data_IF_267264316358
#
_entry.id   IF_267264316358
#
_cell.length_a   1.000
_cell.length_b   1.000
_cell.length_c   1.000
_cell.angle_alpha   90.00
_cell.angle_beta   90.00
_cell.angle_gamma   90.00
#
_symmetry.space_group_name_H-M   'P 1'
#
loop_
_entity.id
_entity.type
_entity.pdbx_description
1 polymer ?
#
# COMPACT_ATOMS: atom_id res chain seq x y z
N UNK A 1 -24.49 21.08 -82.21
CA UNK A 1 -24.57 21.77 -80.89
C UNK A 1 -23.55 20.54 -80.47
N UNK A 2 -22.15 21.35 -80.08
CA UNK A 2 -21.47 20.46 -79.52
C UNK A 2 -21.69 20.15 -78.52
N UNK A 3 -21.41 19.05 -77.61
CA UNK A 3 -21.28 19.48 -75.99
C UNK A 3 -19.36 19.77 -75.32
N UNK A 4 -19.09 20.96 -75.11
CA UNK A 4 -17.92 21.51 -74.15
C UNK A 4 -18.40 20.27 -73.38
N UNK A 5 -17.34 19.36 -72.89
CA UNK A 5 -16.86 18.57 -71.83
C UNK A 5 -15.86 20.09 -70.63
N UNK A 6 -16.19 20.38 -69.98
CA UNK A 6 -15.55 21.21 -68.81
C UNK A 6 -14.94 20.12 -67.93
N UNK A 7 -13.54 19.77 -68.04
CA UNK A 7 -13.17 19.02 -67.19
C UNK A 7 -12.74 19.81 -65.78
N UNK A 8 -13.83 19.96 -65.30
CA UNK A 8 -13.56 19.65 -63.99
C UNK A 8 -12.25 19.17 -63.56
N UNK A 9 -10.87 19.77 -63.21
CA UNK A 9 -9.50 19.60 -62.36
C UNK A 9 -9.87 18.97 -61.21
N UNK A 10 -9.70 17.65 -60.85
CA UNK A 10 -10.13 16.97 -59.82
C UNK A 10 -8.92 17.18 -59.22
N UNK A 11 -8.01 17.82 -58.91
CA UNK A 11 -7.12 17.65 -57.82
C UNK A 11 -7.18 16.31 -56.92
N UNK A 12 -7.02 15.10 -57.69
CA UNK A 12 -6.29 13.55 -56.95
C UNK A 12 -5.58 13.98 -56.14
N UNK A 13 -5.32 14.66 -54.70
CA UNK A 13 -4.19 14.39 -54.19
C UNK A 13 -3.92 12.74 -53.71
N UNK A 14 -3.14 12.45 -54.69
CA UNK A 14 -2.40 10.62 -54.73
C UNK A 14 -2.03 10.78 -53.24
N UNK A 15 -2.25 10.59 -52.20
CA UNK A 15 -1.76 9.84 -51.46
C UNK A 15 -0.74 8.96 -51.22
N UNK A 16 0.59 9.15 -50.85
CA UNK A 16 1.35 8.47 -51.45
C UNK A 16 1.81 7.07 -50.51
N UNK A 17 1.60 5.94 -50.77
CA UNK A 17 1.61 4.88 -50.26
C UNK A 17 2.40 4.73 -49.13
N UNK A 18 3.47 5.59 -49.20
CA UNK A 18 4.99 5.65 -48.23
C UNK A 18 4.31 6.56 -46.56
N UNK A 19 3.37 7.60 -47.03
CA UNK A 19 3.02 8.53 -45.97
C UNK A 19 1.74 7.74 -45.82
N UNK A 20 1.14 6.82 -46.29
CA UNK A 20 0.36 5.99 -45.52
C UNK A 20 0.61 4.94 -44.10
N UNK A 21 1.89 4.45 -45.01
CA UNK A 21 2.36 3.44 -44.29
C UNK A 21 3.06 3.87 -42.86
N UNK A 22 3.69 5.30 -43.10
CA UNK A 22 4.07 6.29 -41.82
C UNK A 22 3.43 6.31 -40.50
N UNK A 23 2.26 6.93 -41.74
CA UNK A 23 0.97 6.77 -40.71
C UNK A 23 -0.30 5.86 -39.33
N UNK A 24 0.29 4.60 -40.33
CA UNK A 24 -0.39 3.21 -39.86
C UNK A 24 0.77 2.66 -38.48
N UNK A 25 2.24 3.23 -38.85
CA UNK A 25 3.31 3.07 -38.27
C UNK A 25 3.05 3.61 -36.62
N UNK A 26 3.14 4.80 -36.79
CA UNK A 26 2.59 5.68 -35.69
C UNK A 26 1.39 5.78 -34.44
N UNK A 27 -0.11 4.94 -35.58
CA UNK A 27 -1.05 4.58 -34.91
C UNK A 27 -0.98 3.72 -34.09
N UNK A 28 -0.08 2.50 -34.58
CA UNK A 28 0.57 1.31 -33.92
C UNK A 28 1.72 1.43 -32.76
N UNK A 29 2.47 2.46 -33.01
CA UNK A 29 3.31 2.81 -31.65
C UNK A 29 2.56 3.71 -30.66
N UNK A 30 1.43 4.55 -31.04
CA UNK A 30 0.77 5.15 -29.85
C UNK A 30 0.57 4.34 -29.08
N UNK A 31 -0.71 3.27 -29.90
CA UNK A 31 -1.22 2.30 -29.56
C UNK A 31 -0.65 1.26 -28.15
N UNK A 32 0.89 1.31 -28.50
CA UNK A 32 1.69 0.46 -27.93
C UNK A 32 2.29 0.63 -26.49
N UNK A 33 2.25 2.39 -27.41
CA UNK A 33 2.85 3.15 -25.61
C UNK A 33 1.81 3.43 -24.82
N UNK A 34 0.43 3.72 -25.11
CA UNK A 34 -0.75 3.79 -24.32
C UNK A 34 -0.78 2.14 -23.62
N UNK A 35 -0.98 1.07 -23.80
CA UNK A 35 -1.14 -0.78 -23.63
C UNK A 35 0.17 -0.19 -22.42
N UNK A 36 1.01 -0.27 -22.56
CA UNK A 36 2.55 -0.27 -21.85
C UNK A 36 2.28 1.37 -20.38
N UNK A 37 1.92 2.16 -21.07
CA UNK A 37 1.45 2.91 -19.37
C UNK A 37 0.20 2.54 -19.21
N UNK A 38 -0.66 1.97 -18.92
CA UNK A 38 -1.95 1.32 -18.65
C UNK A 38 -1.57 -0.10 -17.85
N UNK A 39 -0.42 -0.67 -18.37
CA UNK A 39 -0.20 -1.82 -17.36
C UNK A 39 1.36 -1.32 -16.43
N UNK A 40 1.70 -0.51 -16.41
CA UNK A 40 2.85 0.18 -15.51
C UNK A 40 1.40 0.98 -14.75
N UNK A 41 0.62 1.56 -14.92
CA UNK A 41 -0.43 1.75 -13.90
C UNK A 41 -1.48 0.97 -13.01
N UNK A 42 -1.58 -0.24 -13.54
CA UNK A 42 -1.87 -1.35 -13.05
C UNK A 42 -1.04 -1.86 -12.24
N UNK A 43 0.15 -2.19 -12.41
CA UNK A 43 1.29 -2.70 -11.71
C UNK A 43 1.51 -1.57 -10.30
N UNK A 44 1.26 -0.56 -10.73
CA UNK A 44 1.37 0.57 -9.13
C UNK A 44 0.44 0.22 -8.52
N UNK A 45 -0.70 -0.09 -9.00
CA UNK A 45 -1.87 0.00 -8.14
C UNK A 45 -2.11 -1.47 -7.30
N UNK A 46 -1.42 -2.59 -8.19
CA UNK A 46 -1.16 -4.20 -7.23
C UNK A 46 -0.24 -3.95 -6.53
N UNK A 47 0.72 -3.45 -6.67
CA UNK A 47 1.91 -2.84 -5.59
C UNK A 47 1.27 -2.52 -4.21
N UNK A 48 0.80 -1.17 -4.37
CA UNK A 48 -0.03 -0.62 -3.50
C UNK A 48 -1.12 -1.83 -2.70
N UNK A 49 -2.08 -2.25 -3.26
CA UNK A 49 -2.56 -2.77 -2.78
C UNK A 49 -2.28 -4.73 -1.73
N UNK A 50 -0.75 -4.66 -2.78
CA UNK A 50 -0.52 -5.46 -1.89
C UNK A 50 0.48 -5.07 -0.46
N UNK A 51 1.14 -3.91 -0.46
CA UNK A 51 1.68 -3.04 0.88
C UNK A 51 0.29 -2.75 1.92
N UNK A 52 -1.07 -2.29 1.14
CA UNK A 52 -2.20 -2.26 2.19
C UNK A 52 -2.28 -3.96 3.05
N UNK A 53 -2.61 -4.71 2.64
CA UNK A 53 -3.01 -6.16 2.76
C UNK A 53 -1.42 -6.38 4.01
N UNK A 54 -0.29 -6.12 3.46
CA UNK A 54 1.21 -6.37 4.40
C UNK A 54 1.26 -5.37 5.83
N UNK A 55 0.54 -4.28 5.76
CA UNK A 55 0.32 -3.65 6.34
C UNK A 55 -0.92 -3.69 7.52
N UNK A 56 -2.06 -4.05 7.02
CA UNK A 56 -3.25 -4.52 8.34
C UNK A 56 -2.95 -6.38 9.01
N UNK A 57 -1.79 -7.02 8.27
CA UNK A 57 -1.18 -8.18 9.03
C UNK A 57 -0.88 -7.89 10.33
N UNK A 58 0.18 -6.68 9.75
CA UNK A 58 0.99 -6.18 11.20
C UNK A 58 0.18 -5.41 11.98
N UNK A 59 -0.71 -4.80 11.62
CA UNK A 59 -1.60 -4.05 12.97
C UNK A 59 -2.86 -5.25 13.15
N UNK A 60 -2.89 -5.86 12.57
CA UNK A 60 -3.43 -7.56 13.37
C UNK A 60 -2.65 -8.01 14.92
N UNK A 61 -1.29 -8.22 14.59
CA UNK A 61 -0.57 -8.70 15.22
C UNK A 61 0.18 -7.77 16.28
N UNK A 62 0.07 -6.41 15.97
CA UNK A 62 0.48 -5.59 17.21
C UNK A 62 -0.40 -5.40 17.72
N UNK A 63 -1.81 -5.73 17.27
CA UNK A 63 -3.50 -5.26 18.01
C UNK A 63 -3.06 -6.51 19.50
N UNK A 64 -2.75 -7.67 18.56
CA UNK A 64 -3.25 -8.82 19.47
C UNK A 64 -1.56 -8.63 20.48
N UNK A 65 -0.65 -8.39 20.17
CA UNK A 65 0.49 -7.78 21.37
C UNK A 65 0.03 -7.25 22.21
N UNK A 66 -1.07 -6.01 21.86
CA UNK A 66 -1.11 -5.03 22.97
C UNK A 66 -2.03 -5.41 23.73
N UNK A 67 -2.88 -6.59 22.92
CA UNK A 67 -4.33 -6.60 24.29
C UNK A 67 -3.37 -7.93 25.08
N UNK A 68 -2.68 -8.70 24.80
CA UNK A 68 -1.62 -9.91 25.92
C UNK A 68 -1.16 -8.64 26.82
N UNK A 69 -0.51 -7.79 26.38
CA UNK A 69 0.53 -6.81 27.01
C UNK A 69 -0.33 -6.17 28.19
N UNK A 70 -1.62 -5.97 27.85
CA UNK A 70 -2.78 -5.28 28.20
C UNK A 70 -3.27 -6.02 29.78
N UNK A 71 -3.77 -7.37 29.22
CA UNK A 71 -3.89 -8.37 29.77
C UNK A 71 -3.03 -9.16 31.25
N UNK A 72 -1.84 -8.82 30.79
CA UNK A 72 -0.84 -9.23 31.68
C UNK A 72 -0.27 -7.99 32.98
N UNK A 73 -0.31 -6.65 32.37
CA UNK A 73 -0.92 -5.90 32.92
C UNK A 73 -1.55 -5.64 34.56
N UNK A 74 -3.31 -6.34 33.75
CA UNK A 74 -3.99 -6.53 34.94
C UNK A 74 -3.68 -7.47 35.38
N UNK A 75 -3.07 -8.67 35.46
CA UNK A 75 -2.58 -9.82 36.09
C UNK A 75 -1.63 -9.41 37.12
N UNK A 76 -0.64 -8.87 36.82
CA UNK A 76 0.32 -8.48 37.27
C UNK A 76 -0.25 -7.18 38.54
N UNK A 77 -0.93 -6.10 38.34
CA UNK A 77 -1.77 -5.08 38.95
C UNK A 77 -2.63 -5.50 40.07
N UNK A 78 -3.13 -6.99 40.00
CA UNK A 78 -3.84 -7.83 40.56
C UNK A 78 -2.83 -8.46 41.71
N UNK A 79 -1.53 -8.29 41.58
CA UNK A 79 -0.72 -8.89 42.29
C UNK A 79 -0.32 -10.42 41.98
N UNK A 80 -0.19 -11.12 40.62
CA UNK A 80 -0.50 -12.16 40.75
C UNK A 80 0.42 -12.32 39.17
N UNK A 81 1.46 -13.21 39.24
CA UNK A 81 2.24 -13.20 37.87
C UNK A 81 2.15 -13.26 36.88
N UNK A 82 1.55 -12.81 35.56
CA UNK A 82 1.53 -13.13 34.42
C UNK A 82 2.30 -14.43 33.65
N UNK A 83 1.71 -15.11 33.27
CA UNK A 83 1.67 -16.25 31.97
C UNK A 83 3.52 -15.80 30.88
N UNK A 84 4.74 -16.66 31.39
CA UNK A 84 5.71 -16.20 30.93
C UNK A 84 6.77 -15.29 31.55
N UNK A 85 6.18 -14.77 32.76
CA UNK A 85 7.00 -13.96 33.52
C UNK A 85 6.99 -14.98 34.84
N UNK A 86 6.52 -16.16 34.74
CA UNK A 86 7.04 -17.09 35.46
C UNK A 86 8.63 -17.47 35.99
N UNK A 87 9.41 -17.81 35.10
CA UNK A 87 10.90 -17.82 35.05
C UNK A 87 11.42 -16.38 35.29
N UNK A 88 11.04 -15.12 35.49
CA UNK A 88 11.21 -14.09 35.79
C UNK A 88 12.51 -14.45 36.91
N UNK A 89 13.99 -14.06 36.56
CA UNK A 89 14.62 -14.84 37.44
C UNK A 89 15.14 -13.67 39.12
N UNK A 90 14.58 -14.31 39.85
CA UNK A 90 14.83 -13.97 41.24
C UNK A 90 16.04 -13.71 41.54
N UNK A 91 16.24 -12.60 41.63
CA UNK A 91 17.98 -12.44 41.84
C UNK A 91 17.86 -12.10 42.90
N UNK A 92 17.28 -12.39 44.45
CA UNK A 92 18.06 -12.17 45.73
C UNK A 92 16.98 -11.35 46.20
N UNK A 93 16.01 -10.67 45.53
CA UNK A 93 14.50 -10.00 46.22
C UNK A 93 13.05 -10.95 46.31
N UNK A 94 12.99 -10.29 47.41
CA UNK A 94 11.33 -11.11 47.77
C UNK A 94 10.18 -11.05 46.54
N UNK A 95 9.32 -12.06 47.05
CA UNK A 95 7.98 -12.00 45.84
C UNK A 95 7.24 -10.77 45.56
N UNK A 96 7.21 -9.65 46.76
CA UNK A 96 6.88 -8.23 46.31
C UNK A 96 8.17 -7.41 45.49
N UNK A 97 9.40 -7.67 45.48
CA UNK A 97 10.21 -7.03 44.69
C UNK A 97 10.59 -7.47 43.31
N UNK A 98 9.85 -8.81 42.59
CA UNK A 98 9.76 -9.47 41.52
C UNK A 98 8.43 -9.42 41.12
N UNK A 99 7.34 -8.76 41.58
CA UNK A 99 6.10 -8.52 41.34
C UNK A 99 6.32 -7.04 40.36
N UNK A 100 7.07 -6.29 41.50
CA UNK A 100 7.46 -4.79 41.22
C UNK A 100 8.21 -4.62 39.89
N UNK A 101 9.26 -5.26 39.64
CA UNK A 101 10.02 -5.41 38.26
C UNK A 101 9.43 -6.13 37.57
N UNK A 102 8.18 -7.20 37.25
CA UNK A 102 7.21 -7.84 36.31
C UNK A 102 6.36 -6.42 35.83
N UNK A 103 5.94 -5.69 36.97
CA UNK A 103 5.06 -4.18 36.27
C UNK A 103 5.47 -3.71 36.08
N UNK A 104 7.29 -3.16 36.08
CA UNK A 104 8.03 -2.16 35.88
C UNK A 104 8.24 -2.41 34.20
N UNK A 105 8.32 -4.06 34.05
CA UNK A 105 8.87 -4.36 32.96
C UNK A 105 7.77 -4.05 31.77
N UNK A 106 6.08 -4.22 32.12
CA UNK A 106 5.09 -4.18 31.58
C UNK A 106 5.00 -3.08 31.02
N UNK A 107 5.18 -2.35 31.66
CA UNK A 107 4.59 -0.71 31.75
C UNK A 107 5.33 -0.14 30.77
N UNK A 108 6.54 -0.33 30.61
CA UNK A 108 7.95 -0.34 29.61
C UNK A 108 7.52 -0.22 28.72
N UNK A 109 7.63 -2.07 28.22
CA UNK A 109 7.11 -2.15 27.11
C UNK A 109 5.67 -1.91 26.36
N UNK A 110 4.78 -1.19 27.34
CA UNK A 110 3.73 -0.83 26.73
C UNK A 110 3.89 0.69 26.33
N UNK A 111 4.65 0.96 26.95
CA UNK A 111 5.15 2.22 26.43
C UNK A 111 5.89 2.45 25.07
N UNK A 112 6.82 1.72 25.05
CA UNK A 112 7.61 1.71 23.46
C UNK A 112 6.73 0.96 22.70
N UNK A 113 5.56 0.23 22.63
CA UNK A 113 4.60 -0.56 21.58
C UNK A 113 3.22 0.89 21.43
N UNK A 114 3.09 1.83 22.23
CA UNK A 114 2.27 3.03 21.63
C UNK A 114 2.86 4.05 20.44
N UNK A 115 4.09 3.98 19.93
CA UNK A 115 4.53 4.61 18.95
C UNK A 115 5.07 3.70 17.91
N UNK A 116 4.97 2.42 18.40
CA UNK A 116 5.02 2.21 16.79
C UNK A 116 3.75 1.78 16.27
N UNK A 117 2.49 1.40 17.00
CA UNK A 117 1.00 1.38 16.93
C UNK A 117 0.79 2.49 15.82
N UNK A 118 1.16 3.65 16.46
CA UNK A 118 1.14 4.71 16.05
C UNK A 118 1.29 5.01 14.43
N UNK A 119 2.86 4.84 14.04
CA UNK A 119 3.82 4.78 12.82
C UNK A 119 2.90 3.83 12.22
N UNK A 120 2.60 2.33 12.65
CA UNK A 120 2.27 1.86 11.39
C UNK A 120 0.67 2.27 11.21
N UNK A 121 -0.08 3.00 11.72
CA UNK A 121 -1.01 3.26 11.00
C UNK A 121 -1.12 4.66 10.43
N UNK A 122 0.29 5.34 10.76
CA UNK A 122 0.09 6.73 9.68
C UNK A 122 0.72 6.36 8.65
N UNK A 123 1.39 4.93 7.95
CA UNK A 123 1.69 4.65 7.46
C UNK A 123 0.74 3.88 6.33
N UNK A 124 -0.09 2.96 7.25
CA UNK A 124 -1.85 2.41 6.10
C UNK A 124 -2.64 3.66 5.95
N UNK A 125 -2.81 4.81 6.77
CA UNK A 125 -3.13 5.92 5.86
C UNK A 125 -2.80 6.34 4.96
N UNK A 126 -1.32 6.85 5.18
CA UNK A 126 -0.30 6.71 3.59
C UNK A 126 -0.47 6.42 2.43
N UNK A 127 -0.63 4.79 2.54
CA UNK A 127 -1.12 3.67 1.44
C UNK A 127 -2.42 4.14 1.07
N UNK A 128 -2.94 3.95 1.81
CA UNK A 128 -4.92 4.59 1.61
C UNK A 128 -4.91 5.58 0.59
N UNK A 129 -4.05 6.73 1.11
CA UNK A 129 -4.28 7.61 0.11
C UNK A 129 -3.24 7.43 -1.34
N UNK A 130 -2.49 6.95 -1.24
CA UNK A 130 -2.04 6.43 -2.35
C UNK A 130 -2.66 5.81 -3.52
N UNK A 131 -3.55 4.44 -3.06
CA UNK A 131 -4.36 3.90 -3.53
C UNK A 131 -5.46 4.74 -4.34
N UNK A 132 -5.81 5.59 -3.48
CA UNK A 132 -7.04 6.55 -3.97
C UNK A 132 -6.52 7.17 -5.06
N UNK A 133 -5.41 7.81 -5.10
CA UNK A 133 -4.88 8.44 -6.19
C UNK A 133 -4.59 7.54 -7.51
N UNK A 134 -3.90 6.36 -7.03
CA UNK A 134 -3.17 5.72 -8.56
C UNK A 134 -4.73 5.13 -8.82
N UNK A 135 -5.74 5.06 -8.15
CA UNK A 135 -7.48 4.72 -8.82
C UNK A 135 -7.48 5.37 -9.47
N UNK A 136 -7.98 6.73 -9.18
CA UNK A 136 -8.30 7.86 -10.01
C UNK A 136 -7.54 8.34 -11.42
N UNK A 137 -6.21 7.77 -10.91
CA UNK A 137 -5.30 8.09 -12.55
C UNK A 137 -5.90 6.49 -13.38
N UNK A 138 -6.51 5.93 -13.11
CA UNK A 138 -6.86 4.52 -14.21
C UNK A 138 -8.20 4.87 -14.61
N UNK A 139 -9.11 5.34 -13.82
CA UNK A 139 -10.35 5.80 -14.02
C UNK A 139 -10.79 6.75 -14.88
N UNK A 140 -9.70 7.63 -15.44
CA UNK A 140 -9.65 8.72 -15.93
C UNK A 140 -9.09 8.60 -17.95
N UNK A 141 -10.69 7.77 -18.26
CA UNK A 141 -10.48 8.04 -20.11
C UNK A 141 -11.49 8.79 -20.54
#
# INVERSE_FOLDING_TARGET
>A
MASGFVCENRTATKTNASTVLKNQQLVTADRTAEQKLQSKQQNQLANLKAKQTHHAKLQQKLAKKLLRMKEAMKIAEAGGVPKGFEDYPLYGGGDDEVKQAIKAKLYKDLLELKPTAHKINAIASQIEKEIKIASSKITIR
#
